data_IF_874453359438
#
_entry.id   IF_874453359438
#
_cell.length_a   1.000
_cell.length_b   1.000
_cell.length_c   1.000
_cell.angle_alpha   90.00
_cell.angle_beta   90.00
_cell.angle_gamma   90.00
#
_symmetry.space_group_name_H-M   'P 1'
#
loop_
_entity.id
_entity.type
_entity.pdbx_description
1 polymer ?
#
# COMPACT_ATOMS: atom_id res chain seq x y z
N UNK A 1 19.01 -17.34 0.55
CA UNK A 1 17.88 -18.10 1.83
C UNK A 1 17.21 -16.70 1.51
N UNK A 2 16.01 -16.49 0.85
CA UNK A 2 15.21 -15.29 0.55
C UNK A 2 14.90 -14.74 2.17
N UNK A 3 16.11 -13.63 2.27
CA UNK A 3 15.85 -12.90 3.71
C UNK A 3 14.32 -12.43 4.44
N UNK A 4 13.47 -11.93 3.30
CA UNK A 4 12.26 -11.73 3.05
C UNK A 4 11.33 -11.21 1.94
N UNK A 5 10.31 -11.39 1.94
CA UNK A 5 9.59 -10.85 0.39
C UNK A 5 8.58 -9.75 0.99
N UNK A 6 9.04 -8.49 0.69
CA UNK A 6 8.54 -7.65 0.82
C UNK A 6 7.69 -6.89 -0.38
N UNK A 7 8.09 -7.73 -1.24
CA UNK A 7 7.35 -7.35 -2.86
C UNK A 7 6.29 -7.55 -3.21
N UNK A 8 5.94 -9.22 -2.91
CA UNK A 8 4.58 -9.84 -2.78
C UNK A 8 3.46 -8.94 -1.70
N UNK A 9 4.02 -8.55 -0.40
CA UNK A 9 3.08 -7.93 0.11
C UNK A 9 2.69 -6.58 -0.22
N UNK A 10 4.51 -5.66 -1.06
CA UNK A 10 3.64 -4.76 -1.35
C UNK A 10 2.45 -4.24 -2.65
N UNK A 11 2.65 -5.41 -3.19
CA UNK A 11 1.75 -5.94 -4.50
C UNK A 11 0.22 -6.50 -4.09
N UNK A 12 0.14 -6.57 -2.94
CA UNK A 12 -1.24 -7.24 -2.68
C UNK A 12 -1.31 -5.63 -1.74
N UNK A 13 -0.69 -5.16 -0.75
CA UNK A 13 -1.33 -4.01 -0.65
C UNK A 13 -1.62 -3.01 -1.17
N UNK A 14 -1.18 -2.94 -2.92
CA UNK A 14 -1.50 -1.86 -4.06
C UNK A 14 -3.20 -2.32 -4.11
N UNK A 15 -3.53 -3.58 -4.60
CA UNK A 15 -4.52 -4.34 -5.09
C UNK A 15 -5.40 -3.89 -4.45
N UNK A 16 -5.39 -3.94 -2.80
CA UNK A 16 -6.24 -4.01 -2.09
C UNK A 16 -6.90 -2.41 -2.00
N UNK A 17 -5.75 -1.48 -2.02
CA UNK A 17 -5.87 -0.04 -2.21
C UNK A 17 -6.82 0.70 -3.38
N UNK A 18 -6.37 -0.29 -4.27
CA UNK A 18 -7.32 0.38 -5.44
C UNK A 18 -8.64 -0.40 -5.37
N UNK A 19 -9.13 -1.60 -5.23
CA UNK A 19 -9.92 -2.28 -5.09
C UNK A 19 -10.84 -1.32 -3.80
N UNK A 20 -10.46 -0.74 -2.86
CA UNK A 20 -11.26 0.16 -2.01
C UNK A 20 -11.45 1.53 -2.98
N UNK A 21 -10.58 1.57 -3.35
CA UNK A 21 -10.61 3.41 -4.60
C UNK A 21 -11.92 2.95 -5.44
N UNK A 22 -12.07 2.22 -6.20
CA UNK A 22 -12.57 1.27 -6.83
C UNK A 22 -14.00 1.63 -6.22
N UNK A 23 -14.56 0.88 -5.09
CA UNK A 23 -15.42 0.54 -4.14
C UNK A 23 -15.71 1.78 -3.53
N UNK A 24 -15.15 2.88 -3.41
CA UNK A 24 -15.54 4.42 -3.12
C UNK A 24 -16.24 4.98 -4.20
N UNK A 25 -15.70 4.76 -4.89
CA UNK A 25 -16.15 5.47 -6.67
C UNK A 25 -17.10 5.23 -7.34
N UNK A 26 -17.80 3.91 -7.13
CA UNK A 26 -18.91 3.66 -7.01
C UNK A 26 -20.17 4.14 -6.34
N UNK A 27 -19.39 3.59 -5.07
CA UNK A 27 -20.33 4.07 -3.67
C UNK A 27 -20.87 5.61 -3.52
N UNK A 28 -19.92 6.45 -3.96
CA UNK A 28 -19.80 7.91 -3.32
C UNK A 28 -20.84 8.45 -4.40
N UNK A 29 -21.62 8.27 -5.62
CA UNK A 29 -22.42 8.74 -5.99
C UNK A 29 -23.99 8.31 -5.27
N UNK A 30 -24.21 7.24 -5.02
CA UNK A 30 -25.19 6.78 -4.25
C UNK A 30 -25.33 6.91 -2.72
N UNK A 31 -24.22 7.45 -1.89
CA UNK A 31 -23.77 7.93 -0.51
C UNK A 31 -22.85 8.81 -0.55
N UNK A 32 -23.72 10.10 -0.44
CA UNK A 32 -23.37 11.73 -0.61
C UNK A 32 -24.01 12.58 0.53
N UNK A 33 -24.10 11.88 1.90
CA UNK A 33 -24.40 12.73 2.79
C UNK A 33 -23.34 13.38 3.58
N UNK A 34 -23.56 13.71 4.71
CA UNK A 34 -22.36 14.03 5.83
C UNK A 34 -21.43 13.04 6.19
N UNK A 35 -22.15 11.81 6.62
CA UNK A 35 -21.33 10.69 7.10
C UNK A 35 -20.41 10.07 5.77
N UNK A 36 -20.66 9.75 4.83
CA UNK A 36 -19.80 9.67 3.45
C UNK A 36 -18.85 10.48 3.32
N UNK A 37 -18.84 11.66 3.32
CA UNK A 37 -18.18 12.89 3.16
C UNK A 37 -16.97 12.99 4.30
N UNK A 38 -17.42 13.04 5.83
CA UNK A 38 -16.42 12.62 6.96
C UNK A 38 -15.62 11.02 7.20
N UNK A 39 -16.43 9.91 6.50
CA UNK A 39 -15.91 8.73 6.28
C UNK A 39 -14.21 8.71 5.34
N UNK A 40 -14.59 9.74 4.24
CA UNK A 40 -13.35 9.99 3.52
C UNK A 40 -12.35 10.71 3.60
N UNK A 41 -13.13 11.85 4.41
CA UNK A 41 -11.85 12.73 5.14
C UNK A 41 -11.37 12.25 6.08
N UNK A 42 -11.70 11.29 7.11
CA UNK A 42 -11.37 10.93 8.06
C UNK A 42 -10.59 9.26 7.97
N UNK A 43 -10.73 8.96 6.75
CA UNK A 43 -10.08 6.86 6.51
C UNK A 43 -9.67 7.06 5.65
N UNK A 44 -10.15 7.34 4.29
CA UNK A 44 -9.91 7.19 2.80
C UNK A 44 -8.32 8.34 2.52
N UNK A 45 -8.69 9.95 2.98
CA UNK A 45 -7.57 10.55 2.64
C UNK A 45 -6.50 10.29 3.60
N UNK A 46 -6.41 9.95 4.82
CA UNK A 46 -4.89 9.92 5.45
C UNK A 46 -4.61 8.51 5.42
N UNK A 47 -5.61 7.54 4.98
CA UNK A 47 -4.78 6.45 4.43
C UNK A 47 -4.14 6.27 3.13
N UNK A 48 -5.13 6.75 2.33
CA UNK A 48 -3.92 7.08 1.38
C UNK A 48 -2.38 7.97 1.07
N UNK A 49 -2.80 8.66 1.86
CA UNK A 49 -1.42 9.62 2.05
C UNK A 49 -0.61 8.51 2.59
N UNK A 50 -0.60 7.72 4.18
CA UNK A 50 0.30 7.05 4.40
C UNK A 50 0.98 5.79 3.91
N UNK A 51 -0.09 5.68 2.61
CA UNK A 51 -0.03 4.03 1.62
C UNK A 51 1.50 5.27 0.76
N UNK A 52 0.66 5.94 0.27
CA UNK A 52 2.13 6.96 -0.77
C UNK A 52 3.55 6.93 -0.21
N UNK A 53 3.15 6.98 1.25
CA UNK A 53 4.55 7.37 2.02
C UNK A 53 5.36 5.89 2.54
N UNK A 54 4.60 5.02 2.80
CA UNK A 54 4.93 3.68 2.72
C UNK A 54 5.79 2.96 1.62
N UNK A 55 4.67 2.71 0.53
CA UNK A 55 5.36 2.23 -0.65
C UNK A 55 6.93 2.63 -1.00
N UNK A 56 7.12 3.90 -0.92
CA UNK A 56 8.75 4.02 -1.40
C UNK A 56 9.85 3.68 -0.32
N UNK A 57 9.24 3.45 0.90
CA UNK A 57 10.24 2.67 2.05
C UNK A 57 10.21 1.34 1.74
N UNK A 58 9.07 0.92 1.67
CA UNK A 58 8.63 -0.62 1.70
C UNK A 58 9.81 -1.01 0.05
N UNK A 59 9.94 -0.59 -1.16
CA UNK A 59 10.85 -0.45 -1.90
C UNK A 59 12.48 -0.54 -1.69
N UNK A 60 12.34 0.99 -0.80
CA UNK A 60 14.06 1.08 -0.29
C UNK A 60 14.19 -0.25 0.38
N UNK A 61 13.35 -0.42 1.26
CA UNK A 61 13.77 -1.86 2.34
C UNK A 61 13.87 -3.45 1.32
N UNK A 62 13.34 -3.52 0.42
CA UNK A 62 13.31 -4.42 -0.47
C UNK A 62 14.41 -4.89 -1.34
N UNK A 63 15.05 -3.58 -1.78
CA UNK A 63 16.47 -3.08 -2.33
C UNK A 63 17.44 -3.44 -1.78
N UNK A 64 17.37 -3.21 -0.01
CA UNK A 64 18.96 -3.00 0.68
C UNK A 64 19.35 -4.33 1.52
N UNK A 65 18.15 -5.51 0.92
CA UNK A 65 17.76 -6.68 1.80
C UNK A 65 18.11 -7.60 0.50
N UNK A 66 17.93 -7.07 -0.90
CA UNK A 66 18.17 -7.95 -2.27
C UNK A 66 19.20 -7.91 -2.36
N UNK A 67 20.16 -6.79 -1.52
CA UNK A 67 21.71 -6.52 -1.30
C UNK A 67 22.43 -7.36 -0.66
N UNK A 68 21.76 -7.12 0.44
CA UNK A 68 22.07 -7.96 1.66
C UNK A 68 22.61 -9.57 1.39
N UNK A 69 21.32 -9.88 0.60
CA UNK A 69 21.90 -11.53 0.44
C UNK A 69 22.67 -11.84 -0.52
N UNK A 70 23.08 -10.93 -1.77
CA UNK A 70 23.59 -11.05 -2.66
C UNK A 70 25.18 -11.01 -1.70
N UNK A 71 25.00 -9.96 -1.16
CA UNK A 71 26.70 -10.21 -0.22
C UNK A 71 26.97 -11.15 0.62
N UNK A 72 26.27 -11.89 1.35
CA UNK A 72 25.91 -12.67 2.53
C UNK A 72 25.82 -14.50 1.64
N UNK A 73 25.61 -14.44 0.43
CA UNK A 73 24.69 -15.45 -0.37
C UNK A 73 26.82 -16.42 -0.70
N UNK A 74 26.72 -17.77 -0.99
CA UNK A 74 27.97 -18.26 -1.10
C UNK A 74 27.85 -17.81 -2.71
N UNK A 75 29.40 -18.25 -3.03
CA UNK A 75 29.92 -17.84 -4.01
C UNK A 75 29.43 -19.15 -5.00
#
# INVERSE_FOLDING_TARGET
>A
MRIADLNTGAAQLRDALDGLRQAWSDASPHWNDANSRNFEESHLRPLASDMASAFPAIDQLATVLAQAERACGPW
#
